data_IF_902284831970
#
_entry.id   IF_902284831970
#
_cell.length_a   1.000
_cell.length_b   1.000
_cell.length_c   1.000
_cell.angle_alpha   90.00
_cell.angle_beta   90.00
_cell.angle_gamma   90.00
#
_symmetry.space_group_name_H-M   'P 1'
#
loop_
_entity.id
_entity.type
_entity.pdbx_description
1 polymer ?
#
# COMPACT_ATOMS: atom_id res chain seq x y z
N UNK A 1 -68.08 -28.40 50.53
CA UNK A 1 -67.74 -29.80 50.27
C UNK A 1 -69.46 -29.71 49.15
N UNK A 2 -69.26 -30.39 47.92
CA UNK A 2 -69.20 -31.11 47.48
C UNK A 2 -67.27 -31.14 46.96
N UNK A 3 -66.70 -32.13 46.93
CA UNK A 3 -65.13 -32.10 46.18
C UNK A 3 -65.60 -33.14 45.09
N UNK A 4 -64.97 -33.19 44.07
CA UNK A 4 -64.49 -34.28 43.15
C UNK A 4 -64.60 -33.91 41.20
N UNK A 5 -63.63 -33.82 40.17
CA UNK A 5 -62.57 -34.51 40.56
C UNK A 5 -62.33 -34.31 38.71
N UNK A 6 -61.17 -33.76 38.29
CA UNK A 6 -60.67 -33.82 37.26
C UNK A 6 -59.41 -32.76 37.17
N UNK A 7 -58.26 -32.60 37.65
CA UNK A 7 -57.03 -32.19 37.09
C UNK A 7 -56.45 -33.17 35.90
N UNK A 8 -56.47 -32.92 34.71
CA UNK A 8 -56.03 -33.80 33.97
C UNK A 8 -56.36 -33.19 32.43
N UNK A 9 -55.74 -31.91 32.52
CA UNK A 9 -55.85 -31.49 29.95
C UNK A 9 -55.03 -30.20 30.20
N UNK A 10 -54.28 -29.54 31.05
CA UNK A 10 -53.21 -28.64 30.97
C UNK A 10 -51.93 -28.99 30.13
N UNK A 11 -51.56 -30.10 29.66
CA UNK A 11 -50.36 -30.67 29.40
C UNK A 11 -50.35 -31.17 27.88
N UNK A 12 -50.79 -30.97 26.71
CA UNK A 12 -51.29 -30.86 25.25
C UNK A 12 -50.91 -29.60 24.64
N UNK A 13 -50.79 -28.24 25.07
CA UNK A 13 -50.75 -27.78 23.83
C UNK A 13 -49.37 -27.05 23.57
N UNK A 14 -48.33 -27.82 23.98
CA UNK A 14 -46.35 -27.33 24.03
C UNK A 14 -45.77 -28.13 23.50
N UNK A 15 -46.55 -29.24 22.86
CA UNK A 15 -45.60 -29.94 21.84
C UNK A 15 -46.10 -30.00 20.69
N UNK A 16 -46.94 -28.98 19.97
CA UNK A 16 -47.25 -29.05 18.69
C UNK A 16 -46.31 -28.27 17.73
N UNK A 17 -45.88 -26.89 18.55
CA UNK A 17 -44.67 -26.01 18.23
C UNK A 17 -43.57 -26.08 18.10
N UNK A 18 -43.28 -27.10 18.87
CA UNK A 18 -41.89 -27.70 18.43
C UNK A 18 -41.47 -28.53 17.47
N UNK A 19 -42.42 -29.62 17.22
CA UNK A 19 -42.00 -30.62 16.19
C UNK A 19 -42.52 -30.23 14.40
N UNK A 20 -42.90 -28.57 14.67
CA UNK A 20 -42.79 -28.18 13.42
C UNK A 20 -41.88 -27.58 13.31
N UNK A 21 -40.99 -26.61 14.23
CA UNK A 21 -39.63 -25.87 14.14
C UNK A 21 -38.67 -26.53 14.09
N UNK A 22 -38.80 -27.83 14.59
CA UNK A 22 -37.48 -29.17 14.59
C UNK A 22 -37.73 -29.84 12.92
N UNK A 23 -38.86 -29.85 12.27
CA UNK A 23 -39.10 -30.63 11.10
C UNK A 23 -38.43 -29.13 10.32
N UNK A 24 -39.08 -28.22 10.56
CA UNK A 24 -38.16 -27.14 9.54
C UNK A 24 -37.08 -27.11 9.31
N UNK A 25 -36.09 -26.82 10.84
CA UNK A 25 -34.85 -26.90 11.00
C UNK A 25 -33.92 -28.29 10.16
N UNK A 26 -34.38 -29.05 10.35
CA UNK A 26 -34.25 -30.46 10.04
C UNK A 26 -33.92 -30.19 8.67
N UNK A 27 -35.12 -29.98 7.50
CA UNK A 27 -35.20 -29.75 6.41
C UNK A 27 -34.46 -28.61 5.80
N UNK A 28 -34.67 -27.75 6.72
CA UNK A 28 -33.77 -26.43 6.02
C UNK A 28 -32.18 -26.87 6.56
N UNK A 29 -31.55 -27.56 7.42
CA UNK A 29 -30.31 -28.23 7.38
C UNK A 29 -30.37 -29.29 5.95
N UNK A 30 -30.53 -30.05 6.12
CA UNK A 30 -30.81 -31.39 4.69
C UNK A 30 -30.68 -29.96 3.50
N UNK A 31 -31.52 -29.43 2.97
CA UNK A 31 -31.77 -28.56 1.93
C UNK A 31 -30.29 -27.81 1.62
N UNK A 32 -29.80 -26.90 2.83
CA UNK A 32 -28.43 -26.41 2.74
C UNK A 32 -27.81 -27.65 2.54
N UNK A 33 -27.50 -28.51 3.44
CA UNK A 33 -26.45 -29.78 2.62
C UNK A 33 -26.52 -30.28 1.78
N UNK A 34 -27.36 -30.38 1.48
CA UNK A 34 -27.69 -31.22 -0.23
C UNK A 34 -27.05 -29.95 -1.29
N UNK A 35 -27.68 -28.87 -1.41
CA UNK A 35 -27.42 -27.31 -2.11
C UNK A 35 -25.40 -27.12 -1.90
N UNK A 36 -25.36 -27.56 -0.60
CA UNK A 36 -23.40 -27.14 -0.43
C UNK A 36 -22.88 -28.38 -0.79
N UNK A 37 -23.46 -30.04 -1.08
CA UNK A 37 -23.20 -30.81 -1.28
C UNK A 37 -23.02 -30.96 -3.06
N UNK A 38 -23.96 -30.59 -3.50
CA UNK A 38 -24.54 -30.62 -4.87
C UNK A 38 -23.23 -29.62 -5.33
N UNK A 39 -22.98 -28.06 -5.09
CA UNK A 39 -22.18 -27.45 -5.20
C UNK A 39 -20.57 -27.81 -5.95
N UNK A 40 -20.59 -28.66 -7.08
CA UNK A 40 -19.51 -28.97 -7.78
C UNK A 40 -19.14 -27.55 -8.51
N UNK A 41 -17.87 -26.48 -7.84
CA UNK A 41 -17.57 -25.52 -8.96
C UNK A 41 -16.10 -25.97 -9.38
N UNK A 42 -16.71 -25.47 -10.83
CA UNK A 42 -14.69 -26.10 -11.65
C UNK A 42 -13.77 -25.07 -10.77
N UNK A 43 -13.70 -25.68 -9.86
CA UNK A 43 -11.85 -24.94 -9.13
C UNK A 43 -10.82 -24.75 -9.97
N UNK A 44 -11.18 -25.17 -11.18
CA UNK A 44 -10.18 -24.66 -12.72
C UNK A 44 -10.67 -23.62 -12.93
N UNK A 45 -11.62 -23.69 -12.99
CA UNK A 45 -12.31 -22.13 -13.94
C UNK A 45 -12.46 -21.32 -12.90
N UNK A 46 -12.85 -21.39 -11.47
CA UNK A 46 -12.89 -20.37 -10.64
C UNK A 46 -11.15 -19.83 -10.19
N UNK A 47 -10.54 -20.76 -10.29
CA UNK A 47 -8.44 -20.27 -9.83
C UNK A 47 -8.58 -19.42 -11.31
N UNK A 48 -9.05 -20.47 -12.62
CA UNK A 48 -8.69 -19.19 -13.68
C UNK A 48 -9.67 -17.95 -14.02
N UNK A 49 -10.53 -17.92 -13.49
CA UNK A 49 -11.25 -16.85 -13.48
C UNK A 49 -10.81 -15.56 -12.85
N UNK A 50 -10.32 -15.89 -11.28
CA UNK A 50 -9.64 -15.61 -10.14
C UNK A 50 -8.27 -14.83 -10.51
N UNK A 51 -7.91 -15.73 -11.32
CA UNK A 51 -6.28 -15.16 -12.07
C UNK A 51 -6.67 -14.29 -12.88
N UNK A 52 -7.63 -14.46 -13.98
CA UNK A 52 -7.71 -13.75 -14.99
C UNK A 52 -8.21 -12.45 -14.47
N UNK A 53 -9.07 -11.76 -13.08
CA UNK A 53 -9.30 -11.34 -12.13
C UNK A 53 -8.38 -10.78 -11.82
N UNK A 54 -7.57 -11.34 -10.92
CA UNK A 54 -6.03 -10.73 -10.67
C UNK A 54 -5.40 -10.03 -11.36
N UNK A 55 -4.62 -11.09 -12.48
CA UNK A 55 -3.76 -10.38 -13.31
C UNK A 55 -4.91 -8.83 -13.88
N UNK A 56 -5.83 -8.99 -14.10
CA UNK A 56 -6.96 -7.94 -14.94
C UNK A 56 -6.97 -7.03 -13.91
N UNK A 57 -6.57 -7.52 -12.22
CA UNK A 57 -6.48 -5.73 -11.51
C UNK A 57 -4.76 -5.50 -11.38
N UNK A 58 -4.06 -6.27 -11.78
CA UNK A 58 -2.75 -6.18 -11.07
C UNK A 58 -2.22 -5.31 -12.71
N UNK A 59 -3.20 -5.37 -14.02
CA UNK A 59 -2.99 -4.68 -14.99
C UNK A 59 -3.64 -3.50 -15.13
N UNK A 60 -4.74 -3.22 -14.28
CA UNK A 60 -5.12 -2.07 -14.04
C UNK A 60 -4.74 -1.36 -12.53
N UNK A 61 -4.09 -2.06 -11.94
CA UNK A 61 -2.65 -1.60 -11.01
C UNK A 61 -1.60 -1.00 -11.21
N UNK A 62 -1.05 -1.92 -12.59
CA UNK A 62 0.45 -1.18 -13.56
C UNK A 62 0.09 -0.10 -14.51
N UNK A 63 -1.17 0.12 -15.02
CA UNK A 63 -1.84 1.41 -15.43
C UNK A 63 -2.03 2.14 -14.60
N UNK A 64 -2.87 1.89 -13.03
CA UNK A 64 -3.61 3.06 -12.56
C UNK A 64 -2.21 3.02 -11.49
N UNK A 65 -1.07 3.69 -11.28
CA UNK A 65 -0.24 4.47 -10.02
C UNK A 65 -0.84 4.25 -8.84
N UNK A 66 -0.99 3.13 -7.97
CA UNK A 66 -1.14 3.34 -6.85
C UNK A 66 0.06 3.70 -5.95
N UNK A 67 0.20 5.42 -5.39
CA UNK A 67 1.25 6.08 -4.46
C UNK A 67 0.78 5.18 -2.90
N UNK A 68 0.56 4.26 -2.60
CA UNK A 68 0.15 4.58 -0.98
C UNK A 68 0.61 3.51 -0.19
N UNK A 69 1.73 4.29 0.24
CA UNK A 69 2.45 3.44 1.88
C UNK A 69 1.20 3.00 2.94
N UNK A 70 0.35 1.79 2.65
CA UNK A 70 -0.08 1.47 4.16
C UNK A 70 0.62 0.05 3.71
N UNK A 71 1.18 -0.22 5.18
CA UNK A 71 1.59 -2.00 5.01
C UNK A 71 0.85 -1.84 6.53
N UNK A 72 0.20 -3.47 6.52
CA UNK A 72 -0.47 -4.10 7.28
C UNK A 72 -2.04 -3.13 7.93
N UNK A 73 -2.82 -4.39 7.33
CA UNK A 73 -3.92 -4.40 8.42
C UNK A 73 -4.30 -5.84 7.87
N UNK A 74 -4.97 -6.66 9.27
CA UNK A 74 -5.31 -7.76 9.77
C UNK A 74 -5.97 -7.83 11.19
N UNK A 75 -7.27 -7.27 11.33
CA UNK A 75 -7.83 -7.44 12.81
C UNK A 75 -8.03 -9.26 12.63
N UNK A 76 -7.23 -9.93 13.90
CA UNK A 76 -7.42 -11.37 14.24
C UNK A 76 -8.26 -11.68 15.43
N UNK A 77 -9.58 -12.04 15.34
CA UNK A 77 -9.95 -12.30 16.59
C UNK A 77 -9.52 -13.45 17.14
N UNK A 78 -9.34 -13.74 18.14
CA UNK A 78 -8.62 -14.49 19.51
C UNK A 78 -8.91 -16.13 19.47
N UNK A 79 -8.00 -16.54 19.96
CA UNK A 79 -8.19 -18.19 20.28
C UNK A 79 -6.87 -18.38 21.16
N UNK A 80 -6.81 -18.36 22.18
CA UNK A 80 -5.59 -18.91 23.39
C UNK A 80 -5.41 -20.18 23.50
N UNK A 81 -4.35 -20.88 23.77
CA UNK A 81 -4.11 -21.82 24.42
C UNK A 81 -2.99 -21.58 25.02
N UNK A 82 -3.31 -21.96 26.05
CA UNK A 82 -1.58 -22.16 27.47
C UNK A 82 -1.14 -23.06 27.63
N UNK A 83 0.41 -23.26 27.52
CA UNK A 83 1.04 -24.29 28.02
C UNK A 83 2.30 -23.85 29.04
N UNK A 84 2.09 -24.52 30.43
CA UNK A 84 2.34 -23.97 31.84
C UNK A 84 4.00 -24.94 32.03
N UNK A 85 4.69 -24.13 32.44
CA UNK A 85 6.00 -24.97 34.01
C UNK A 85 7.00 -25.20 33.66
N UNK A 86 8.22 -24.94 34.35
CA UNK A 86 9.09 -25.56 34.31
C UNK A 86 10.47 -25.16 35.13
N UNK A 87 10.83 -25.20 36.50
CA UNK A 87 11.51 -24.45 37.25
C UNK A 87 12.97 -24.86 37.55
N UNK A 88 13.59 -24.16 38.18
CA UNK A 88 15.07 -24.23 38.78
C UNK A 88 16.51 -24.13 38.27
N UNK A 89 17.06 -23.01 38.99
CA UNK A 89 18.48 -23.69 38.75
C UNK A 89 19.78 -22.35 38.98
N UNK A 90 19.50 -22.19 40.59
CA UNK A 90 21.18 -21.53 40.93
C UNK A 90 21.58 -20.48 40.68
N UNK A 91 21.60 -19.74 41.96
CA UNK A 91 22.07 -18.75 42.21
C UNK A 91 23.87 -18.94 42.48
N UNK A 92 24.94 -18.17 41.86
CA UNK A 92 26.38 -18.41 42.86
C UNK A 92 26.69 -17.07 42.49
N UNK A 93 27.41 -16.07 43.83
CA UNK A 93 27.13 -15.37 44.23
C UNK A 93 29.06 -15.52 44.23
N UNK A 94 29.39 -14.48 43.63
CA UNK A 94 30.84 -13.76 43.57
C UNK A 94 30.63 -12.30 43.89
N UNK A 95 31.62 -11.61 44.52
CA UNK A 95 32.24 -10.37 45.17
C UNK A 95 32.62 -8.99 43.92
N UNK A 96 32.92 -8.44 44.06
CA UNK A 96 33.07 -7.02 43.88
C UNK A 96 34.87 -6.69 43.09
N UNK A 97 34.10 -6.53 41.51
CA UNK A 97 35.04 -5.44 40.47
C UNK A 97 34.31 -4.77 39.98
N UNK A 98 34.58 -3.17 40.20
CA UNK A 98 34.09 -2.26 39.66
C UNK A 98 34.19 -2.40 38.11
N UNK A 99 32.67 -2.40 37.72
CA UNK A 99 32.41 -2.67 35.98
C UNK A 99 32.91 -1.71 35.23
N UNK A 100 33.31 -1.44 34.17
CA UNK A 100 32.87 -0.57 33.40
C UNK A 100 31.76 -0.98 32.45
N UNK A 101 30.38 0.40 32.15
CA UNK A 101 29.22 -0.17 31.54
C UNK A 101 29.54 -1.22 30.87
N UNK A 102 29.03 -2.29 31.28
CA UNK A 102 28.40 -3.40 30.45
C UNK A 102 27.69 -2.92 28.78
N UNK A 103 28.30 -2.90 27.59
CA UNK A 103 27.23 -3.08 26.51
C UNK A 103 26.48 -4.24 26.59
N UNK A 104 25.43 -4.05 26.92
CA UNK A 104 24.58 -5.16 26.98
C UNK A 104 24.60 -6.18 25.77
N UNK A 105 24.90 -7.73 25.82
CA UNK A 105 24.82 -8.69 24.96
C UNK A 105 23.33 -8.13 23.88
N UNK A 106 23.88 -8.44 22.59
CA UNK A 106 22.18 -8.06 21.87
C UNK A 106 21.72 -9.14 21.66
N UNK A 107 20.40 -8.96 22.56
CA UNK A 107 18.75 -9.04 22.60
C UNK A 107 18.66 -9.61 21.21
N UNK A 108 18.21 -11.40 21.31
CA UNK A 108 18.02 -12.09 20.46
C UNK A 108 16.56 -11.87 19.63
N UNK A 109 15.96 -11.34 20.51
CA UNK A 109 14.36 -11.10 20.36
C UNK A 109 13.69 -10.36 21.18
N UNK A 110 12.60 -9.50 20.44
CA UNK A 110 11.54 -8.75 21.23
C UNK A 110 10.25 -9.03 20.97
N UNK A 111 9.57 -8.92 22.10
CA UNK A 111 8.13 -9.50 22.32
C UNK A 111 7.22 -7.91 21.64
N UNK A 112 6.09 -8.31 21.65
CA UNK A 112 5.64 -6.56 21.48
C UNK A 112 4.98 -5.78 22.50
N UNK A 113 4.92 -6.47 23.74
CA UNK A 113 5.19 -5.63 24.84
C UNK A 113 6.16 -5.42 24.79
N UNK A 114 7.11 -5.40 24.93
CA UNK A 114 8.24 -4.87 25.27
C UNK A 114 8.67 -3.84 23.96
N UNK A 115 7.91 -3.81 23.05
CA UNK A 115 8.33 -2.69 21.68
C UNK A 115 7.12 -1.71 22.16
N UNK A 116 5.68 -1.82 22.59
CA UNK A 116 4.79 -1.26 22.74
C UNK A 116 5.61 -0.11 24.34
N UNK A 117 6.59 -1.06 25.32
CA UNK A 117 7.23 -0.37 26.43
C UNK A 117 7.84 0.97 25.86
N UNK A 118 8.97 0.22 24.86
CA UNK A 118 9.56 1.37 24.67
C UNK A 118 8.94 2.45 23.80
N UNK A 119 8.00 2.35 23.24
CA UNK A 119 7.56 3.31 22.04
C UNK A 119 6.79 3.80 23.01
N UNK A 120 5.78 3.68 24.26
CA UNK A 120 5.15 4.61 25.30
C UNK A 120 6.39 5.49 25.89
N UNK A 121 7.26 4.96 26.55
CA UNK A 121 8.88 5.55 26.83
C UNK A 121 9.98 6.90 26.02
N UNK A 122 8.98 6.73 25.02
CA UNK A 122 9.98 7.96 23.88
C UNK A 122 8.90 8.45 23.25
N UNK A 123 7.50 8.47 23.66
CA UNK A 123 6.41 9.37 23.28
C UNK A 123 6.51 10.21 24.29
N UNK A 124 6.17 11.77 23.95
CA UNK A 124 6.06 12.42 24.68
C UNK A 124 4.60 12.21 26.02
N UNK A 125 4.83 13.07 27.13
CA UNK A 125 3.54 12.74 27.91
C UNK A 125 2.43 13.01 27.95
N UNK A 126 1.27 11.64 27.72
CA UNK A 126 -0.58 11.40 27.35
C UNK A 126 -0.96 10.19 27.93
N UNK A 127 -1.87 10.37 27.86
CA UNK A 127 -2.62 9.04 27.82
C UNK A 127 -2.74 8.32 26.55
N UNK A 128 -2.50 7.06 27.10
CA UNK A 128 -2.42 5.69 26.61
C UNK A 128 -3.38 4.77 26.03
N UNK A 129 -4.22 5.02 24.80
CA UNK A 129 -5.40 3.93 24.84
C UNK A 129 -4.85 2.16 24.11
N UNK A 130 -5.51 2.19 23.09
CA UNK A 130 -5.43 0.74 22.64
C UNK A 130 -4.06 0.09 22.48
N UNK A 131 -3.49 -0.50 21.71
CA UNK A 131 -2.20 -0.71 21.67
C UNK A 131 -1.98 -2.27 20.79
N UNK A 132 -1.16 -2.36 20.27
CA UNK A 132 -1.57 -3.15 19.70
C UNK A 132 -0.06 -3.76 18.92
N UNK A 133 0.90 -4.99 18.70
CA UNK A 133 2.06 -4.65 18.72
C UNK A 133 1.97 -6.10 17.96
N UNK A 134 3.47 -6.58 17.23
CA UNK A 134 3.87 -7.94 17.02
C UNK A 134 5.61 -7.55 16.96
N UNK A 135 5.72 -8.67 17.77
CA UNK A 135 7.60 -9.09 18.18
C UNK A 135 8.53 -9.60 16.76
N UNK A 136 9.56 -9.74 16.92
CA UNK A 136 10.23 -9.82 15.90
C UNK A 136 10.69 -11.67 15.65
N UNK A 137 10.11 -12.46 16.68
CA UNK A 137 10.39 -13.94 16.22
C UNK A 137 9.19 -14.48 15.52
N UNK A 138 8.16 -13.60 15.56
CA UNK A 138 6.76 -13.76 14.51
C UNK A 138 7.54 -13.51 12.66
N UNK A 139 6.42 -14.24 12.23
CA UNK A 139 6.68 -14.35 10.54
C UNK A 139 6.42 -13.34 9.65
N UNK A 140 5.89 -12.47 10.32
CA UNK A 140 5.54 -10.98 9.43
C UNK A 140 6.69 -9.79 10.12
N UNK A 141 7.11 -8.43 9.61
CA UNK A 141 7.76 -7.73 10.22
C UNK A 141 7.05 -7.71 11.74
N UNK A 142 8.18 -6.82 12.82
CA UNK A 142 7.60 -6.27 13.60
C UNK A 142 7.30 -4.76 13.66
N UNK A 143 6.56 -4.73 14.32
CA UNK A 143 5.90 -3.04 15.12
C UNK A 143 5.07 -2.86 16.27
N UNK A 144 5.05 -1.76 16.72
CA UNK A 144 4.21 -1.64 17.55
C UNK A 144 3.41 0.04 17.81
N UNK A 145 2.25 -0.19 18.11
CA UNK A 145 1.08 0.93 17.75
C UNK A 145 0.50 1.29 18.96
N UNK A 146 0.18 2.17 19.51
CA UNK A 146 -0.64 2.98 20.38
C UNK A 146 -1.41 3.94 19.91
N UNK A 147 -2.52 4.33 20.61
CA UNK A 147 -3.28 5.34 20.36
C UNK A 147 -3.06 6.01 21.44
N UNK A 148 -2.71 7.43 21.50
CA UNK A 148 -1.76 8.73 22.20
C UNK A 148 -2.67 9.43 22.50
N UNK A 149 -2.96 10.02 23.46
CA UNK A 149 -3.92 11.54 23.88
C UNK A 149 -3.08 12.48 24.61
N UNK A 150 -2.64 13.40 23.85
CA UNK A 150 -2.29 14.68 24.87
C UNK A 150 -3.19 15.57 25.75
N UNK A 151 -4.25 15.48 25.44
CA UNK A 151 -5.42 16.57 25.86
C UNK A 151 -5.61 17.04 24.45
N UNK A 152 -5.22 16.69 23.16
CA UNK A 152 -6.11 17.50 22.88
C UNK A 152 -6.91 16.73 21.11
N UNK A 153 -7.05 15.15 21.69
CA UNK A 153 -7.62 14.41 20.80
C UNK A 153 -6.82 13.14 20.98
N UNK A 154 -7.40 11.75 20.31
CA UNK A 154 -6.40 10.67 20.51
C UNK A 154 -6.12 10.22 18.89
N UNK A 155 -4.82 9.86 18.37
CA UNK A 155 -4.10 9.64 17.62
C UNK A 155 -3.27 8.49 17.87
N UNK A 156 -3.55 7.10 16.63
CA UNK A 156 -2.29 6.29 16.70
C UNK A 156 -1.00 6.77 16.65
N UNK A 157 0.18 6.29 16.73
CA UNK A 157 1.48 6.36 16.62
C UNK A 157 1.98 4.36 16.57
N UNK A 158 2.02 4.66 15.26
CA UNK A 158 2.87 3.18 14.53
C UNK A 158 4.56 3.48 14.60
N UNK A 159 5.37 2.83 15.17
CA UNK A 159 6.35 2.26 14.73
C UNK A 159 6.73 1.11 14.20
N UNK A 160 7.06 0.68 13.07
CA UNK A 160 7.89 -0.85 12.07
C UNK A 160 8.81 -0.45 11.65
N UNK A 161 9.85 -2.10 11.71
CA UNK A 161 10.78 -2.16 11.14
C UNK A 161 10.94 -3.49 10.29
N UNK A 162 12.02 -3.15 9.64
CA UNK A 162 12.41 -4.12 8.66
C UNK A 162 14.12 -4.23 8.29
N UNK A 163 14.27 -4.90 7.02
CA UNK A 163 15.66 -4.50 6.49
C UNK A 163 15.43 -4.27 4.79
N UNK A 164 16.20 -3.68 4.22
CA UNK A 164 16.44 -3.01 2.65
C UNK A 164 18.11 -3.59 2.79
N UNK A 165 18.10 -4.07 1.28
CA UNK A 165 19.26 -4.29 0.82
C UNK A 165 20.08 -3.09 1.04
N UNK A 166 21.35 -2.58 1.32
CA UNK A 166 21.62 -1.16 1.09
C UNK A 166 22.51 -1.03 -0.23
N UNK A 167 22.33 -0.13 -0.96
CA UNK A 167 22.55 0.90 -2.15
C UNK A 167 22.00 0.09 -3.43
N UNK A 168 20.61 -0.87 -2.74
CA UNK A 168 19.78 -0.80 -4.24
C UNK A 168 18.51 0.18 -3.81
N UNK A 169 18.04 0.51 -5.42
CA UNK A 169 17.05 1.23 -6.10
C UNK A 169 15.88 1.08 -4.66
N UNK A 170 15.36 -0.24 -4.01
CA UNK A 170 14.13 -0.24 -3.15
C UNK A 170 14.95 0.32 -1.54
N UNK A 171 15.93 0.83 -1.11
CA UNK A 171 16.47 1.14 0.00
C UNK A 171 16.31 2.44 -0.31
N UNK A 172 16.70 3.34 -1.60
CA UNK A 172 16.74 4.83 -2.23
C UNK A 172 15.24 5.00 -1.94
N UNK A 173 14.27 4.02 -3.06
CA UNK A 173 12.82 4.37 -2.91
C UNK A 173 12.16 4.31 -1.54
N UNK A 174 12.59 3.99 -0.90
CA UNK A 174 11.80 4.10 0.88
C UNK A 174 12.45 5.66 1.67
N UNK A 175 13.32 6.22 1.44
CA UNK A 175 13.60 7.03 1.89
C UNK A 175 13.42 8.52 0.14
N UNK A 176 12.85 8.11 -0.46
CA UNK A 176 12.97 9.42 -1.45
C UNK A 176 11.47 9.72 -1.15
N UNK A 177 11.37 11.23 -1.21
CA UNK A 177 10.36 11.70 -1.41
C UNK A 177 9.70 11.30 -2.89
N UNK A 178 7.83 11.22 -2.66
CA UNK A 178 7.27 10.81 -3.57
C UNK A 178 7.16 11.75 -4.53
N UNK A 179 6.65 11.44 -6.26
CA UNK A 179 6.32 12.93 -6.82
C UNK A 179 4.95 13.87 -6.24
N UNK A 180 5.56 14.54 -6.58
CA UNK A 180 3.95 15.84 -6.00
C UNK A 180 2.96 15.79 -7.41
N UNK A 181 3.33 15.60 -8.21
CA UNK A 181 1.93 15.45 -9.19
C UNK A 181 1.53 13.76 -9.32
N UNK A 182 2.17 12.63 -9.06
CA UNK A 182 1.32 11.42 -8.64
C UNK A 182 0.85 11.35 -7.16
N UNK A 183 1.49 12.24 -6.03
CA UNK A 183 0.76 11.92 -4.93
C UNK A 183 0.86 13.56 -3.77
N UNK A 184 -0.17 14.26 -3.74
CA UNK A 184 -0.69 15.25 -2.93
C UNK A 184 0.18 15.41 -1.69
N UNK A 185 0.75 16.04 -1.09
CA UNK A 185 1.63 16.11 0.10
C UNK A 185 1.59 17.46 0.67
N UNK A 186 1.69 17.73 1.64
CA UNK A 186 1.89 19.07 2.74
C UNK A 186 3.36 19.53 2.25
N UNK A 187 4.33 18.48 3.39
CA UNK A 187 5.61 18.64 2.73
C UNK A 187 6.31 17.26 2.84
N UNK A 188 7.46 17.31 2.27
CA UNK A 188 8.55 16.26 2.20
C UNK A 188 9.80 16.41 2.35
N UNK A 189 10.81 15.84 3.25
CA UNK A 189 11.88 16.90 3.39
C UNK A 189 13.28 15.35 3.59
N UNK A 190 14.42 14.98 2.51
CA UNK A 190 15.23 14.17 2.94
C UNK A 190 15.98 14.76 3.63
N UNK A 191 17.04 13.98 4.38
CA UNK A 191 18.10 14.55 5.32
C UNK A 191 19.28 13.49 5.48
N UNK A 192 20.36 13.63 4.98
CA UNK A 192 21.39 12.73 5.61
C UNK A 192 21.71 12.80 6.81
N UNK A 193 21.85 11.57 7.78
CA UNK A 193 22.67 11.73 9.52
C UNK A 193 23.95 11.98 9.53
N UNK A 194 24.25 12.35 9.98
CA UNK A 194 26.52 12.54 10.07
C UNK A 194 26.58 10.65 10.43
N UNK A 195 25.89 9.83 10.63
CA UNK A 195 26.36 8.18 10.59
C UNK A 195 25.94 7.63 9.14
N UNK A 196 25.75 8.58 8.59
CA UNK A 196 25.33 8.32 6.72
C UNK A 196 23.94 7.58 7.23
N UNK A 197 23.24 7.37 8.07
CA UNK A 197 21.83 7.22 7.67
C UNK A 197 20.85 8.56 6.77
N UNK A 198 19.87 7.91 5.81
CA UNK A 198 19.30 8.77 5.06
C UNK A 198 17.93 8.48 6.19
N UNK A 199 17.23 9.57 6.05
CA UNK A 199 15.76 10.11 6.87
C UNK A 199 14.87 10.62 6.08
N UNK A 200 13.86 10.30 5.70
CA UNK A 200 12.51 11.05 5.33
C UNK A 200 11.58 11.16 5.87
N UNK A 201 11.26 12.62 6.15
CA UNK A 201 9.97 12.96 6.87
C UNK A 201 8.79 13.38 6.37
N UNK A 202 7.90 13.00 5.79
CA UNK A 202 6.72 13.32 4.81
C UNK A 202 5.35 13.64 5.69
N UNK A 203 4.70 14.54 5.33
CA UNK A 203 3.18 15.28 5.83
C UNK A 203 2.70 15.29 4.60
N UNK A 204 1.46 14.29 4.81
CA UNK A 204 0.41 14.44 3.97
C UNK A 204 -1.03 13.51 4.27
N UNK A 205 -1.78 13.14 3.72
CA UNK A 205 -2.97 12.24 4.07
C UNK A 205 -3.00 10.92 4.05
N UNK A 206 -4.12 10.16 4.90
CA UNK A 206 -4.05 8.41 4.29
C UNK A 206 -4.53 8.49 2.78
N UNK A 207 -5.54 8.79 2.89
CA UNK A 207 -5.63 9.21 1.23
C UNK A 207 -5.43 10.42 0.71
N UNK A 208 -4.37 9.87 -0.89
CA UNK A 208 -3.96 10.81 -1.33
C UNK A 208 -4.79 11.91 -2.32
N UNK A 209 -6.06 11.13 -2.81
CA UNK A 209 -7.12 11.53 -3.18
C UNK A 209 -7.79 12.36 -2.47
N UNK A 210 -8.12 12.98 -1.01
CA UNK A 210 -8.52 13.46 -0.30
C UNK A 210 -9.69 13.22 -0.12
N UNK A 211 -9.98 11.79 -0.09
CA UNK A 211 -11.59 11.43 0.48
C UNK A 211 -12.15 11.58 1.65
N UNK A 212 -10.87 11.17 2.64
CA UNK A 212 -11.16 11.68 4.21
C UNK A 212 -9.80 12.96 4.38
N UNK A 213 -10.47 12.92 5.54
CA UNK A 213 -9.12 14.30 6.03
C UNK A 213 -8.27 13.88 7.37
N UNK A 214 -8.53 12.37 6.85
CA UNK A 214 -7.17 11.50 8.28
C UNK A 214 -5.77 12.09 7.64
N UNK A 215 -5.43 12.73 8.31
CA UNK A 215 -3.84 13.36 7.83
C UNK A 215 -2.88 11.92 8.58
N UNK A 216 -1.79 11.63 7.58
CA UNK A 216 -1.11 10.68 8.02
C UNK A 216 0.62 11.24 7.59
N UNK A 217 1.44 11.71 8.88
CA UNK A 217 2.69 11.76 8.99
C UNK A 217 4.18 10.74 9.24
N UNK A 218 4.60 11.04 8.49
CA UNK A 218 5.89 9.31 8.71
C UNK A 218 7.21 9.89 8.49
N UNK A 219 7.97 9.21 9.25
CA UNK A 219 9.64 9.34 9.20
C UNK A 219 9.92 8.09 8.60
N UNK A 220 10.47 7.78 7.87
CA UNK A 220 11.34 6.71 7.75
C UNK A 220 12.81 7.03 7.67
N UNK A 221 13.70 6.00 8.43
CA UNK A 221 14.89 6.16 8.17
C UNK A 221 15.82 4.65 7.86
N UNK A 222 16.47 4.55 7.04
CA UNK A 222 17.27 3.81 6.59
C UNK A 222 19.09 4.04 6.84
N UNK A 223 19.25 3.10 7.60
CA UNK A 223 20.73 3.28 7.81
C UNK A 223 22.27 2.92 6.71
N UNK A 224 23.24 2.45 6.57
CA UNK A 224 24.06 2.66 5.83
C UNK A 224 24.31 0.96 5.86
N UNK A 225 23.67 0.17 7.09
CA UNK A 225 23.35 -1.44 7.31
C UNK A 225 22.18 -1.66 6.72
N UNK A 226 21.25 -0.75 5.95
CA UNK A 226 20.06 -1.29 5.46
C UNK A 226 19.15 -1.79 6.82
N UNK A 227 19.32 -1.32 8.00
CA UNK A 227 18.07 -0.94 8.72
C UNK A 227 17.17 -0.40 8.53
N UNK A 228 16.13 -0.68 8.65
CA UNK A 228 14.66 0.65 7.99
C UNK A 228 14.12 0.60 9.45
N UNK A 229 13.25 1.46 9.38
CA UNK A 229 12.81 2.40 10.45
C UNK A 229 11.71 3.38 10.33
N UNK A 230 10.60 2.66 10.11
CA UNK A 230 9.23 3.62 9.90
C UNK A 230 8.51 3.68 10.90
N UNK A 231 8.24 5.03 11.20
CA UNK A 231 7.42 5.93 11.92
C UNK A 231 6.06 6.08 11.57
N UNK A 232 5.05 5.99 11.52
CA UNK A 232 3.78 7.03 11.36
C UNK A 232 2.47 6.81 12.47
N UNK A 233 2.05 8.45 12.33
CA UNK A 233 1.14 8.96 12.97
C UNK A 233 -0.25 9.54 12.08
N UNK A 234 -1.24 9.35 13.11
CA UNK A 234 -2.64 9.60 12.03
C UNK A 234 -3.46 10.74 13.29
N UNK A 235 -3.52 12.02 12.29
CA UNK A 235 -4.79 13.22 13.70
C UNK A 235 -6.32 12.21 14.30
N UNK A 236 -6.46 11.17 13.58
CA UNK A 236 -7.28 9.89 14.44
C UNK A 236 -6.82 9.14 15.19
N UNK A 237 -7.86 8.64 15.85
CA UNK A 237 -7.30 6.85 17.18
C UNK A 237 -6.82 5.94 16.06
N UNK A 238 -7.37 5.64 14.46
CA UNK A 238 -6.94 4.71 14.01
C UNK A 238 -6.57 5.27 12.20
N UNK A 239 -5.82 4.94 11.73
CA UNK A 239 -5.78 4.71 10.09
C UNK A 239 -7.26 4.78 9.37
N UNK A 240 -8.19 4.05 9.47
CA UNK A 240 -9.17 4.06 9.13
C UNK A 240 -10.20 4.05 10.04
N UNK A 241 -11.64 3.99 9.21
CA UNK A 241 -13.35 4.09 10.17
C UNK A 241 -12.76 4.82 11.47
N UNK A 242 -11.78 5.63 12.12
CA UNK A 242 -12.25 6.35 12.77
C UNK A 242 -12.55 8.09 12.52
N UNK A 243 -13.08 8.61 13.30
CA UNK A 243 -12.91 10.25 13.25
C UNK A 243 -11.83 10.68 13.22
N UNK A 244 -11.49 11.95 12.48
CA UNK A 244 -11.04 12.94 13.24
C UNK A 244 -10.99 13.33 14.33
N UNK A 245 -9.28 13.62 15.44
CA UNK A 245 -9.81 13.73 16.34
C UNK A 245 -9.00 15.26 16.42
N UNK A 246 -8.27 15.93 15.44
CA UNK A 246 -7.87 16.64 15.43
C UNK A 246 -6.98 17.63 14.43
N UNK A 247 -6.73 18.75 14.63
CA UNK A 247 -6.48 19.64 12.88
C UNK A 247 -4.69 18.77 12.60
N UNK A 248 -4.05 18.05 13.11
CA UNK A 248 -2.83 17.66 12.89
C UNK A 248 -2.55 16.40 13.74
N UNK A 249 -1.53 15.50 13.67
CA UNK A 249 -0.84 14.54 14.23
C UNK A 249 0.08 15.29 15.36
N UNK A 250 0.05 14.29 16.29
CA UNK A 250 0.51 14.96 17.61
C UNK A 250 1.82 15.48 17.65
N UNK A 251 2.53 14.44 16.70
CA UNK A 251 3.97 14.76 17.38
C UNK A 251 4.84 15.75 15.75
N UNK A 252 5.89 16.63 16.06
CA UNK A 252 6.38 17.46 15.40
C UNK A 252 7.04 16.88 14.16
N UNK A 253 7.50 17.45 13.03
CA UNK A 253 8.62 16.76 12.06
C UNK A 253 10.14 16.83 12.88
N UNK A 254 10.46 17.17 14.04
CA UNK A 254 11.63 17.27 14.73
C UNK A 254 10.99 16.47 15.63
N UNK A 255 10.02 15.61 16.22
CA UNK A 255 9.60 14.66 17.26
C UNK A 255 9.47 13.62 16.20
N UNK A 256 9.08 13.49 15.20
CA UNK A 256 8.80 12.46 14.40
C UNK A 256 10.31 11.53 13.86
N UNK A 257 11.65 12.81 13.29
CA UNK A 257 13.00 12.51 13.44
C UNK A 257 13.63 12.09 14.66
N UNK A 258 13.06 12.66 15.98
CA UNK A 258 13.50 11.89 17.06
C UNK A 258 13.33 10.29 17.37
N UNK A 259 11.93 10.58 16.97
CA UNK A 259 11.38 8.84 17.49
C UNK A 259 12.09 7.57 16.46
N UNK A 260 12.21 7.98 15.12
CA UNK A 260 12.39 7.23 14.04
C UNK A 260 13.93 7.12 13.97
N UNK A 261 15.18 8.33 15.09
CA UNK A 261 16.06 7.43 14.89
C UNK A 261 16.82 7.26 16.40
N UNK A 262 15.68 7.03 17.58
CA UNK A 262 16.09 6.21 18.65
C UNK A 262 16.80 5.45 18.97
N UNK A 263 18.00 5.34 19.41
CA UNK A 263 18.71 4.01 19.26
C UNK A 263 18.46 2.65 19.84
N UNK A 264 17.28 2.45 20.56
CA UNK A 264 16.31 1.65 20.96
C UNK A 264 15.93 1.03 19.94
N UNK A 265 15.64 1.36 18.46
CA UNK A 265 15.34 0.67 17.47
C UNK A 265 16.11 -0.21 16.46
N UNK A 266 17.71 0.56 16.86
CA UNK A 266 18.34 -0.29 15.83
C UNK A 266 18.39 -1.96 16.55
N UNK A 267 18.41 -2.19 17.56
CA UNK A 267 18.66 -3.58 18.55
C UNK A 267 17.31 -4.35 18.01
N UNK A 268 16.77 -3.74 17.86
CA UNK A 268 14.90 -4.50 17.25
C UNK A 268 15.64 -4.77 15.81
N UNK A 269 16.05 -3.83 15.38
CA UNK A 269 15.64 -4.44 13.54
C UNK A 269 16.80 -5.27 13.00
N UNK A 270 17.71 -5.56 14.06
CA UNK A 270 18.97 -6.24 14.44
C UNK A 270 18.45 -7.81 14.72
N UNK A 271 17.39 -7.59 15.79
CA UNK A 271 17.20 -9.12 16.23
C UNK A 271 16.08 -10.11 15.17
N UNK A 272 16.04 -9.19 14.37
CA UNK A 272 14.92 -10.01 13.14
C UNK A 272 15.59 -10.80 12.11
N UNK A 273 15.07 -12.31 12.33
CA UNK A 273 15.26 -13.03 11.81
C UNK A 273 15.77 -12.94 10.20
N UNK A 274 17.06 -13.09 9.60
CA UNK A 274 17.08 -13.07 8.35
C UNK A 274 16.98 -14.88 8.04
N UNK A 275 16.38 -15.02 6.90
CA UNK A 275 15.95 -15.44 6.20
C UNK A 275 17.44 -16.20 4.99
N UNK A 276 17.52 -17.21 5.46
CA UNK A 276 18.80 -17.55 4.53
C UNK A 276 18.62 -17.99 3.49
N UNK A 277 17.59 -18.48 2.99
CA UNK A 277 16.96 -18.81 1.75
C UNK A 277 16.24 -17.40 0.85
N UNK A 278 16.27 -16.35 1.62
CA UNK A 278 16.16 -15.12 0.95
C UNK A 278 16.66 -14.81 -0.36
N UNK A 279 16.01 -14.43 -1.37
CA UNK A 279 16.95 -13.85 -2.11
C UNK A 279 17.96 -12.99 -1.75
N UNK A 280 19.17 -13.22 -1.77
CA UNK A 280 20.07 -12.34 -2.50
C UNK A 280 20.12 -10.83 -3.56
N UNK A 281 19.85 -10.06 -3.39
CA UNK A 281 19.20 -9.34 -4.63
C UNK A 281 19.59 -9.83 -5.95
N UNK A 282 18.31 -10.29 -6.38
CA UNK A 282 18.63 -10.80 -7.82
C UNK A 282 19.50 -9.23 -8.91
N UNK A 283 20.24 -9.71 -9.50
CA UNK A 283 21.01 -8.75 -9.88
C UNK A 283 20.05 -8.02 -10.84
N UNK A 284 19.63 -6.53 -10.59
CA UNK A 284 18.66 -5.93 -11.29
C UNK A 284 18.22 -6.24 -12.75
N UNK A 285 17.31 -6.89 -12.78
CA UNK A 285 16.53 -7.48 -14.16
C UNK A 285 16.37 -6.21 -14.64
N UNK A 286 17.10 -6.31 -15.84
CA UNK A 286 17.20 -4.75 -16.60
C UNK A 286 15.66 -4.98 -17.18
N UNK A 287 14.89 -4.35 -16.23
CA UNK A 287 13.32 -4.81 -16.84
C UNK A 287 12.55 -3.32 -16.96
N UNK A 288 13.06 -2.92 -18.62
CA UNK A 288 12.67 -2.26 -19.48
C UNK A 288 13.24 -0.41 -19.59
N UNK A 289 12.84 -0.22 -20.73
CA UNK A 289 13.36 1.18 -21.12
C UNK A 289 13.61 2.26 -20.24
N UNK A 290 14.45 3.19 -20.24
CA UNK A 290 14.90 3.64 -18.92
C UNK A 290 13.58 4.86 -18.87
N UNK A 291 13.34 5.65 -17.82
CA UNK A 291 12.55 6.40 -17.49
C UNK A 291 12.94 7.32 -17.67
N UNK A 292 14.63 7.77 -17.94
CA UNK A 292 14.66 9.18 -18.28
C UNK A 292 14.85 9.38 -19.72
N UNK A 293 14.90 7.90 -20.47
CA UNK A 293 14.94 7.91 -21.85
C UNK A 293 13.75 7.94 -22.33
N UNK A 294 12.45 7.34 -21.73
CA UNK A 294 11.17 7.25 -22.12
C UNK A 294 10.76 8.61 -21.95
N UNK A 295 10.61 9.90 -20.95
CA UNK A 295 10.32 11.38 -20.82
C UNK A 295 11.18 11.79 -21.60
N UNK A 296 12.58 12.08 -22.15
CA UNK A 296 12.79 12.42 -23.14
C UNK A 296 12.42 12.36 -24.64
N UNK A 297 12.13 11.16 -24.75
CA UNK A 297 11.19 11.03 -25.73
C UNK A 297 10.42 11.52 -26.18
N UNK A 298 9.25 11.22 -25.18
CA UNK A 298 8.00 11.84 -25.29
C UNK A 298 8.09 13.42 -25.04
N UNK A 299 9.21 13.85 -24.53
CA UNK A 299 9.20 15.69 -24.69
C UNK A 299 9.35 16.26 -26.04
N UNK A 300 10.32 15.03 -26.87
CA UNK A 300 10.05 15.29 -28.42
C UNK A 300 9.06 14.88 -29.43
N UNK A 301 8.51 14.38 -29.30
CA UNK A 301 7.13 14.13 -29.66
C UNK A 301 5.99 14.80 -29.43
N UNK A 302 6.31 15.76 -28.18
CA UNK A 302 4.75 16.58 -27.76
C UNK A 302 4.73 17.55 -29.56
N UNK A 303 3.56 18.06 -29.27
CA UNK A 303 3.14 19.01 -30.35
C UNK A 303 3.60 20.40 -30.33
N UNK A 304 3.80 21.22 -31.13
CA UNK A 304 4.19 22.92 -31.37
C UNK A 304 3.19 23.41 -30.32
N UNK A 305 3.69 24.73 -29.80
CA UNK A 305 2.76 25.11 -29.14
C UNK A 305 2.28 24.89 -27.32
N UNK A 306 2.47 23.76 -26.62
CA UNK A 306 2.69 23.04 -25.48
C UNK A 306 3.67 23.68 -25.08
N UNK A 307 4.03 23.54 -23.61
CA UNK A 307 5.29 23.75 -23.01
C UNK A 307 5.22 22.63 -21.31
N UNK A 308 6.22 22.42 -21.46
CA UNK A 308 6.53 21.31 -20.71
C UNK A 308 6.81 22.03 -19.06
N UNK A 309 5.57 22.05 -17.91
CA UNK A 309 5.74 22.71 -16.95
C UNK A 309 6.28 21.38 -15.87
N UNK A 310 6.30 20.59 -15.76
CA UNK A 310 6.38 19.20 -15.19
C UNK A 310 6.91 17.52 -15.94
N UNK A 311 7.55 17.07 -15.44
CA UNK A 311 7.90 15.53 -15.59
C UNK A 311 8.74 14.61 -14.70
N UNK A 312 8.25 13.58 -14.97
CA UNK A 312 9.07 12.29 -14.31
C UNK A 312 10.11 12.56 -14.16
N UNK A 313 10.97 12.27 -12.71
CA UNK A 313 12.10 11.76 -12.61
C UNK A 313 12.88 10.48 -13.59
N UNK A 314 13.78 10.61 -13.78
CA UNK A 314 15.14 9.79 -14.27
C UNK A 314 14.50 8.20 -13.93
N UNK A 315 14.45 7.86 -12.88
CA UNK A 315 14.24 6.46 -12.74
C UNK A 315 12.97 5.86 -12.17
N UNK A 316 11.93 6.58 -12.60
CA UNK A 316 10.67 6.50 -12.23
C UNK A 316 9.69 4.81 -12.90
N UNK A 317 10.55 4.58 -13.48
CA UNK A 317 10.28 3.11 -14.36
C UNK A 317 9.02 3.47 -15.75
N UNK A 318 8.49 4.85 -15.82
CA UNK A 318 7.40 5.23 -16.34
C UNK A 318 7.41 6.77 -16.78
N UNK A 319 7.21 7.09 -17.61
CA UNK A 319 7.44 8.62 -17.84
C UNK A 319 5.81 9.51 -17.90
N UNK A 320 5.99 10.70 -17.83
CA UNK A 320 5.02 11.75 -18.23
C UNK A 320 5.63 13.03 -18.27
N UNK A 321 4.50 13.69 -18.45
CA UNK A 321 4.92 15.41 -18.40
C UNK A 321 3.66 15.86 -18.06
N UNK A 322 3.68 17.24 -17.12
CA UNK A 322 2.86 17.98 -17.04
C UNK A 322 3.13 19.27 -18.87
N UNK A 323 2.05 19.43 -18.92
CA UNK A 323 2.22 20.33 -20.50
C UNK A 323 0.97 21.39 -19.93
N UNK A 324 1.20 22.52 -20.16
CA UNK A 324 0.46 24.09 -20.51
C UNK A 324 0.68 24.75 -22.14
N UNK A 325 -0.72 24.69 -22.49
CA UNK A 325 -1.18 25.08 -23.62
C UNK A 325 -1.77 27.00 -23.39
N UNK A 326 -1.54 27.15 -22.59
CA UNK A 326 -2.20 28.33 -22.28
C UNK A 326 -3.04 28.40 -22.08
N UNK A 327 -4.34 27.26 -21.98
CA UNK A 327 -5.46 26.66 -21.07
C UNK A 327 -5.43 26.19 -19.88
N UNK A 328 -4.14 26.31 -19.31
CA UNK A 328 -4.07 25.29 -17.81
C UNK A 328 -2.90 24.46 -18.00
N UNK A 329 -3.21 23.38 -16.91
CA UNK A 329 -2.31 21.94 -16.80
C UNK A 329 -2.86 20.95 -17.20
N UNK A 330 -2.20 19.72 -18.03
CA UNK A 330 -2.60 18.97 -18.71
C UNK A 330 -1.52 17.70 -18.49
N UNK A 331 -1.93 16.93 -17.78
CA UNK A 331 -1.12 15.43 -17.15
C UNK A 331 -0.85 14.45 -18.50
N UNK A 332 0.20 14.10 -19.35
CA UNK A 332 0.37 13.09 -20.49
C UNK A 332 0.96 12.47 -19.57
N UNK A 333 0.74 11.04 -19.52
CA UNK A 333 1.60 9.55 -19.14
C UNK A 333 1.92 8.70 -20.27
N UNK A 334 2.85 8.04 -20.00
CA UNK A 334 3.44 6.95 -21.09
C UNK A 334 3.45 5.68 -20.50
N UNK A 335 3.66 4.52 -20.65
CA UNK A 335 4.05 3.21 -19.73
C UNK A 335 4.66 3.06 -21.88
N UNK A 336 6.21 2.53 -21.86
CA UNK A 336 6.68 1.85 -23.24
C UNK A 336 7.36 0.46 -22.60
N UNK A 337 6.82 -0.84 -22.79
CA UNK A 337 6.36 -1.91 -22.38
C UNK A 337 7.06 -2.98 -23.97
N UNK A 338 8.19 -3.43 -24.24
CA UNK A 338 8.34 -4.54 -24.47
C UNK A 338 7.28 -6.00 -24.12
N UNK A 339 7.82 -7.09 -24.76
CA UNK A 339 7.00 -8.30 -24.80
C UNK A 339 5.64 -8.26 -23.89
N UNK A 340 5.05 -7.75 -24.34
CA UNK A 340 3.07 -7.81 -24.44
C UNK A 340 2.73 -8.60 -24.88
N UNK A 341 3.27 -9.51 -25.86
CA UNK A 341 2.09 -10.54 -26.42
C UNK A 341 1.00 -10.96 -25.89
N UNK A 342 1.82 -11.68 -24.66
CA UNK A 342 0.69 -12.70 -23.63
C UNK A 342 -0.42 -12.04 -23.62
N UNK A 343 -0.41 -10.85 -23.12
CA UNK A 343 -1.75 -9.85 -22.53
C UNK A 343 -2.85 -9.13 -23.91
N UNK A 344 -2.22 -9.45 -24.76
CA UNK A 344 -2.42 -8.91 -26.12
C UNK A 344 -4.48 -8.73 -26.12
N UNK A 345 -4.19 -10.21 -26.49
CA UNK A 345 -5.86 -10.34 -26.43
C UNK A 345 -6.58 -9.59 -25.34
N UNK A 346 -6.00 -9.61 -24.33
CA UNK A 346 -7.02 -8.38 -22.91
C UNK A 346 -6.97 -7.26 -23.21
N UNK A 347 -6.11 -6.53 -23.77
CA UNK A 347 -5.77 -5.47 -24.24
C UNK A 347 -6.78 -4.45 -25.50
N UNK A 348 -6.78 -5.70 -26.92
CA UNK A 348 -7.02 -5.33 -27.94
C UNK A 348 -8.36 -6.59 -28.21
N UNK A 349 -9.35 -5.96 -28.35
CA UNK A 349 -10.51 -6.41 -28.64
C UNK A 349 -10.84 -6.71 -30.27
N UNK A 350 -11.62 -7.95 -30.57
CA UNK A 350 -11.85 -7.72 -32.31
C UNK A 350 -12.11 -6.41 -33.08
N UNK A 351 -12.52 -5.26 -32.18
CA UNK A 351 -12.74 -4.05 -32.41
C UNK A 351 -11.24 -3.19 -32.82
N UNK A 352 -10.29 -3.44 -32.33
CA UNK A 352 -8.94 -2.64 -32.29
C UNK A 352 -8.44 -2.53 -33.61
N UNK A 353 -7.97 -1.97 -33.92
CA UNK A 353 -7.78 -1.83 -35.78
C UNK A 353 -6.61 -1.82 -35.50
N UNK A 354 -6.52 -2.82 -36.44
CA UNK A 354 -5.29 -3.30 -37.44
C UNK A 354 -4.41 -2.58 -38.65
N UNK A 355 -3.32 -1.27 -38.62
CA UNK A 355 -2.47 -1.06 -39.56
C UNK A 355 -1.71 -1.70 -40.31
N UNK A 356 -1.73 -1.75 -41.58
CA UNK A 356 -0.94 -2.03 -42.09
C UNK A 356 0.18 -3.03 -42.52
N UNK A 357 0.91 -2.72 -41.53
CA UNK A 357 2.26 -3.19 -40.63
C UNK A 357 1.88 -4.32 -39.49
N UNK A 358 0.53 -4.51 -39.01
CA UNK A 358 -0.14 -5.20 -37.99
C UNK A 358 -0.06 -5.07 -36.92
N UNK A 359 0.21 -3.41 -36.80
CA UNK A 359 0.34 -3.12 -35.03
C UNK A 359 -1.50 -2.87 -35.27
N UNK A 360 -1.48 -3.29 -33.69
CA UNK A 360 -2.88 -3.12 -33.74
C UNK A 360 -3.06 -1.70 -32.63
N UNK A 361 -4.21 -1.25 -32.75
CA UNK A 361 -4.58 0.27 -32.35
C UNK A 361 -6.02 0.40 -31.04
N UNK A 362 -6.18 0.72 -30.17
CA UNK A 362 -7.19 1.45 -29.70
C UNK A 362 -7.28 2.61 -29.13
N UNK A 363 -7.80 3.53 -29.06
CA UNK A 363 -8.35 4.53 -28.28
C UNK A 363 -9.57 4.90 -27.47
N UNK A 364 -9.25 5.17 -25.98
CA UNK A 364 -10.83 5.66 -25.55
C UNK A 364 -10.40 6.64 -24.75
N UNK A 365 -11.70 7.52 -24.53
CA UNK A 365 -12.31 8.25 -23.63
C UNK A 365 -13.35 8.15 -22.54
N UNK A 366 -12.43 8.09 -21.40
CA UNK A 366 -13.41 7.85 -20.28
C UNK A 366 -12.92 8.83 -18.70
N UNK A 367 -13.83 8.57 -17.86
CA UNK A 367 -13.34 8.88 -16.59
C UNK A 367 -12.21 8.81 -15.66
N UNK A 368 -11.37 9.74 -15.20
CA UNK A 368 -10.78 9.64 -14.50
C UNK A 368 -10.68 8.72 -13.19
N UNK A 369 -10.09 7.75 -12.80
CA UNK A 369 -10.05 6.90 -12.11
C UNK A 369 -9.38 7.19 -10.87
N UNK A 370 -9.01 8.27 -10.26
CA UNK A 370 -7.84 8.79 -9.23
C UNK A 370 -8.74 9.80 -8.05
N UNK A 371 -9.61 9.79 -8.30
CA UNK A 371 -11.14 10.83 -7.33
C UNK A 371 -10.72 12.14 -8.23
N UNK A 372 -10.32 13.07 -8.93
CA UNK A 372 -9.97 14.13 -8.96
C UNK A 372 -11.50 14.51 -10.18
N UNK A 373 -12.00 15.33 -9.39
CA UNK A 373 -13.49 15.93 -9.77
C UNK A 373 -13.51 16.33 -11.25
N UNK A 374 -14.17 15.68 -11.84
CA UNK A 374 -14.71 16.06 -13.20
C UNK A 374 -13.88 15.96 -14.41
N UNK A 375 -12.41 14.82 -13.94
CA UNK A 375 -11.29 14.11 -14.50
C UNK A 375 -11.76 13.37 -15.76
N UNK A 376 -11.07 13.37 -17.33
CA UNK A 376 -11.48 12.78 -17.87
C UNK A 376 -10.16 11.87 -18.07
N UNK A 377 -9.89 11.16 -18.76
CA UNK A 377 -8.54 10.32 -19.62
C UNK A 377 -8.81 10.14 -21.01
N UNK A 378 -8.26 10.75 -21.62
CA UNK A 378 -8.27 10.00 -23.22
C UNK A 378 -6.65 9.17 -23.42
N UNK A 379 -6.91 8.36 -23.83
CA UNK A 379 -5.81 7.45 -24.27
C UNK A 379 -5.69 6.59 -26.04
N UNK A 380 -4.48 6.56 -26.42
CA UNK A 380 -3.92 5.98 -27.54
C UNK A 380 -3.39 4.91 -26.74
N UNK A 381 -3.99 3.07 -26.92
CA UNK A 381 -2.94 2.06 -26.88
C UNK A 381 -2.53 1.55 -28.28
N UNK A 382 -1.29 0.97 -27.83
CA UNK A 382 -0.57 0.52 -29.47
C UNK A 382 0.33 -0.79 -29.33
N UNK A 383 0.25 -2.10 -30.05
CA UNK A 383 1.18 -3.06 -29.69
C UNK A 383 1.15 -3.44 -30.62
N UNK A 384 2.76 -3.73 -30.93
CA UNK A 384 3.22 -4.07 -32.32
C UNK A 384 3.10 -5.57 -32.52
N UNK A 385 3.52 -6.44 -33.70
CA UNK A 385 3.56 -7.71 -33.54
C UNK A 385 4.47 -8.66 -33.17
N UNK A 386 5.81 -7.69 -33.10
CA UNK A 386 6.74 -8.27 -32.11
C UNK A 386 6.18 -8.01 -30.58
N UNK A 387 4.93 -7.55 -29.96
CA UNK A 387 4.51 -7.15 -28.56
C UNK A 387 5.21 -6.23 -28.09
N UNK A 388 5.72 -5.47 -28.93
CA UNK A 388 6.45 -4.08 -28.36
C UNK A 388 4.93 -3.17 -28.08
N UNK A 389 4.71 -3.03 -26.58
CA UNK A 389 2.93 -1.82 -26.56
C UNK A 389 3.77 -0.51 -26.33
N UNK A 390 3.18 0.68 -26.52
CA UNK A 390 3.31 1.79 -26.22
C UNK A 390 1.72 1.85 -25.89
N UNK A 391 1.20 2.74 -24.67
CA UNK A 391 0.44 3.53 -24.09
C UNK A 391 0.39 4.65 -23.53
N UNK A 392 -0.34 5.66 -24.08
CA UNK A 392 -0.21 7.31 -23.87
C UNK A 392 -1.61 7.55 -23.28
N UNK A 393 -1.73 8.47 -22.19
CA UNK A 393 -2.71 8.53 -21.80
C UNK A 393 -2.62 10.29 -21.42
N UNK A 394 -3.68 11.14 -21.80
CA UNK A 394 -3.49 12.43 -21.64
C UNK A 394 -4.86 12.81 -20.45
N UNK A 395 -4.72 13.74 -19.46
CA UNK A 395 -5.74 14.00 -18.59
C UNK A 395 -5.92 15.53 -18.84
N UNK A 396 -7.51 15.84 -18.95
CA UNK A 396 -7.78 17.33 -18.53
C UNK A 396 -8.03 18.64 -17.14
N UNK A 397 -6.61 17.67 -16.44
CA UNK A 397 -5.88 18.04 -14.98
C UNK A 397 -4.54 18.39 -14.93
N UNK A 398 -3.57 18.48 -14.24
CA UNK A 398 -2.16 18.78 -14.26
C UNK A 398 -2.09 17.53 -13.17
N UNK A 399 -2.75 16.64 -13.00
CA UNK A 399 -2.89 15.08 -11.42
C UNK A 399 -3.96 14.26 -11.98
N UNK A 400 -3.90 13.18 -11.88
CA UNK A 400 -5.19 12.91 -11.56
C UNK A 400 -6.04 12.56 -10.20
N UNK A 401 -5.75 13.36 -9.23
CA UNK A 401 -5.99 13.90 -8.01
C UNK A 401 -6.78 14.73 -7.70
N UNK A 402 -6.75 15.54 -9.03
CA UNK A 402 -7.17 17.02 -8.76
C UNK A 402 -8.13 17.72 -9.55
N UNK A 403 -9.16 18.05 -9.35
CA UNK A 403 -10.49 18.71 -10.09
C UNK A 403 -9.77 19.34 -11.54
N UNK A 404 -10.46 18.90 -12.66
CA UNK A 404 -10.09 18.91 -13.72
C UNK A 404 -10.70 21.00 -13.94
N UNK A 405 -9.18 21.55 -14.72
CA UNK A 405 -9.64 22.40 -14.89
C UNK A 405 -9.83 23.33 -16.55
N UNK A 406 -10.14 21.89 -17.02
CA UNK A 406 -10.68 22.41 -18.60
C UNK A 406 -11.05 21.27 -18.88
N UNK A 407 -12.06 21.36 -19.96
CA UNK A 407 -13.17 20.15 -20.42
C UNK A 407 -12.67 18.94 -20.63
N UNK A 408 -11.05 19.06 -21.63
CA UNK A 408 -10.69 18.16 -22.23
C UNK A 408 -9.31 18.30 -22.17
N UNK A 409 -8.21 17.04 -22.12
CA UNK A 409 -6.99 17.18 -21.87
C UNK A 409 -6.19 18.01 -23.30
N UNK A 410 -5.37 18.93 -23.11
CA UNK A 410 -3.85 19.46 -23.97
C UNK A 410 -4.09 18.69 -25.29
N UNK A 411 -3.85 17.61 -25.11
CA UNK A 411 -3.34 16.80 -26.54
C UNK A 411 -4.59 16.11 -26.65
N UNK A 412 -4.61 16.28 -28.21
CA UNK A 412 -6.35 15.36 -28.63
C UNK A 412 -5.82 13.81 -28.94
N UNK A 413 -6.90 13.33 -29.09
CA UNK A 413 -6.92 11.37 -29.26
C UNK A 413 -5.99 11.26 -30.61
N UNK A 414 -5.89 11.70 -31.61
CA UNK A 414 -5.26 12.02 -32.74
C UNK A 414 -3.30 12.15 -32.67
N UNK A 415 -3.27 13.80 -31.65
CA UNK A 415 -1.53 13.51 -31.18
C UNK A 415 -1.16 12.34 -30.27
N UNK A 416 -2.30 11.73 -29.51
CA UNK A 416 -1.88 10.59 -28.75
C UNK A 416 -1.53 9.26 -29.41
N UNK A 417 -2.60 8.97 -30.24
CA UNK A 417 -2.05 8.35 -31.37
C UNK A 417 -1.08 8.25 -32.18
N UNK A 418 -0.57 9.67 -32.53
CA UNK A 418 0.57 9.61 -33.08
C UNK A 418 1.92 9.76 -32.41
N UNK A 419 1.83 9.68 -30.58
CA UNK A 419 2.76 9.92 -29.88
C UNK A 419 3.00 8.32 -29.37
N UNK A 420 1.88 7.66 -29.71
CA UNK A 420 2.31 6.01 -29.54
C UNK A 420 2.69 5.07 -30.76
N UNK A 421 2.57 5.51 -31.98
CA UNK A 421 2.53 5.05 -32.99
C UNK A 421 4.28 5.57 -33.70
N UNK A 422 4.70 6.49 -32.76
CA UNK A 422 6.33 6.84 -33.24
C UNK A 422 6.90 5.81 -33.08
N UNK A 423 8.21 5.92 -34.44
CA UNK A 423 9.14 5.07 -34.40
C UNK A 423 10.16 5.32 -33.10
N UNK A 424 10.63 6.69 -32.63
CA UNK A 424 10.93 7.18 -32.01
C UNK A 424 11.88 5.86 -30.69
N UNK A 425 10.26 5.01 -30.80
CA UNK A 425 10.32 4.03 -29.76
C UNK A 425 11.57 3.21 -29.54
N UNK A 426 11.19 2.92 -30.66
CA UNK A 426 11.88 1.50 -30.75
C UNK A 426 13.71 1.18 -30.94
N UNK A 427 14.33 2.89 -30.51
CA UNK A 427 15.70 2.69 -30.12
C UNK A 427 15.21 2.89 -28.64
N UNK A 428 14.56 2.50 -27.73
CA UNK A 428 15.00 2.49 -26.43
C UNK A 428 14.56 1.29 -25.95
N UNK A 429 14.50 0.43 -26.70
CA UNK A 429 14.20 -1.28 -26.05
C UNK A 429 15.44 -2.38 -26.29
#
# INVERSE_FOLDING_TARGET
MPVDDRDHDRYHDHHRGHDHEDRFEERLGEALHHAGGAYETDRRALVAAGEARGHRLLLRRRAAVVGGVASVALVGLGGALLVPGGDDGRQSVATGAKTPVASAAPKVSYTGDELIGILKKLLPRGKFGTAEARGTDEKLPPYAQVVHNDGKGEAAIAVGFNRVLPGTEQARQTVECPDKVLTRYDSCAVTRLPDGSALKVFQGYEYPDRRADTKLWTADLVTPKGQHVSVSEWNAAAEKGAPVSRAEPPLSPARLKTLATAGAWLGVVDAIPVDPKAPTAAATQPSGVSGRAIGSTLVSLLPKGVKVVAKSGPDSGYGYVVVDDGKGRSLVQINVQPNMSAVEHQLFGADAEKLADGTKVVTHEEPGEKGGAGVVMWTADTIRTDGFRVVVSAFNSGSQETAATRTAPALTTKQLRAIALSAKWRGLG
#
